data_IF_564069430085
#
_entry.id   IF_564069430085
#
_cell.length_a   1.000
_cell.length_b   1.000
_cell.length_c   1.000
_cell.angle_alpha   90.00
_cell.angle_beta   90.00
_cell.angle_gamma   90.00
#
_symmetry.space_group_name_H-M   'P 1'
#
loop_
_entity.id
_entity.type
_entity.pdbx_description
1 polymer ?
#
# COMPACT_ATOMS: atom_id res chain seq x y z
N UNK A 1 3.10 24.37 0.16
CA UNK A 1 3.01 23.19 -0.94
C UNK A 1 1.99 22.36 -0.77
N UNK A 2 0.77 22.26 -1.43
CA UNK A 2 -0.39 21.00 -1.17
C UNK A 2 0.43 19.57 -1.09
N UNK A 3 0.02 19.24 -0.13
CA UNK A 3 0.37 17.24 -0.19
C UNK A 3 -0.47 16.78 -0.68
N UNK A 4 -0.73 15.81 -1.59
CA UNK A 4 -1.02 14.85 -2.09
C UNK A 4 -1.55 13.57 -1.28
N UNK A 5 -2.90 13.87 -1.27
CA UNK A 5 -3.41 12.40 -0.40
C UNK A 5 -3.07 11.08 -1.02
N UNK A 6 -2.36 10.13 -0.23
CA UNK A 6 -2.77 8.88 -0.93
C UNK A 6 -3.25 8.02 -0.02
N UNK A 7 -3.34 6.74 -0.61
CA UNK A 7 -3.99 5.76 0.51
C UNK A 7 -2.65 4.61 0.79
N UNK A 8 -2.62 4.16 1.94
CA UNK A 8 -1.55 3.20 2.20
C UNK A 8 -2.29 1.67 2.01
N UNK A 9 -1.81 0.30 2.53
CA UNK A 9 -2.31 -0.90 2.04
C UNK A 9 -1.68 -1.77 3.09
N UNK A 10 -1.79 -2.25 4.01
CA UNK A 10 -0.98 -3.21 4.69
C UNK A 10 -1.72 -4.66 4.26
N UNK A 11 -1.62 -6.22 3.96
CA UNK A 11 -1.63 -7.59 4.29
C UNK A 11 -0.89 -7.70 5.82
N UNK A 12 -1.61 -8.54 6.43
CA UNK A 12 -1.32 -9.32 7.74
C UNK A 12 -0.86 -10.45 7.11
N UNK A 13 -0.83 -11.06 6.12
CA UNK A 13 -0.21 -12.49 5.72
C UNK A 13 1.13 -12.37 5.72
N UNK A 14 1.49 -11.18 5.41
CA UNK A 14 3.42 -10.60 5.75
C UNK A 14 3.74 -10.46 6.77
N UNK A 15 2.65 -9.59 7.73
CA UNK A 15 3.62 -9.26 9.06
C UNK A 15 2.86 -9.90 10.07
N UNK A 16 3.67 -10.22 11.25
CA UNK A 16 4.31 -11.59 12.29
C UNK A 16 2.96 -11.15 13.15
N UNK A 17 2.72 -9.70 13.91
CA UNK A 17 2.03 -9.38 15.25
C UNK A 17 2.20 -7.67 15.05
N UNK A 18 1.23 -7.59 15.96
CA UNK A 18 1.49 -5.66 16.20
C UNK A 18 2.43 -4.84 16.19
N UNK A 19 3.28 -5.40 16.60
CA UNK A 19 4.48 -4.86 17.04
C UNK A 19 5.42 -4.15 15.86
N UNK A 20 5.29 -5.20 14.61
CA UNK A 20 5.57 -5.31 13.28
C UNK A 20 4.53 -4.75 12.40
N UNK A 21 3.16 -4.65 12.57
CA UNK A 21 2.11 -4.06 12.12
C UNK A 21 2.62 -2.23 12.23
N UNK A 22 2.48 -2.00 13.35
CA UNK A 22 2.93 -0.22 13.87
C UNK A 22 4.54 -0.01 13.43
N UNK A 23 5.26 -1.11 12.77
CA UNK A 23 6.80 -0.40 12.16
C UNK A 23 6.41 -0.29 10.87
N UNK A 24 5.76 -1.22 10.89
CA UNK A 24 5.50 -0.76 8.93
C UNK A 24 4.54 0.19 8.54
N UNK A 25 3.50 0.21 9.51
CA UNK A 25 2.33 1.60 9.34
C UNK A 25 3.41 3.06 9.59
N UNK A 26 4.13 3.01 10.29
CA UNK A 26 5.49 4.05 10.69
C UNK A 26 5.86 4.33 9.43
N UNK A 27 6.74 3.31 8.82
CA UNK A 27 7.91 3.04 8.18
C UNK A 27 6.81 3.87 6.34
N UNK A 28 5.95 3.40 6.29
CA UNK A 28 4.64 3.92 5.37
C UNK A 28 4.43 5.52 5.49
N UNK A 29 4.36 6.01 6.64
CA UNK A 29 4.28 7.46 6.74
C UNK A 29 5.09 8.08 6.53
N UNK A 30 6.65 7.51 6.97
CA UNK A 30 7.40 8.68 6.76
C UNK A 30 7.67 8.14 5.53
N UNK A 31 7.82 7.39 4.75
CA UNK A 31 8.05 7.21 3.04
C UNK A 31 6.99 8.18 2.57
N UNK A 32 5.67 8.35 3.11
CA UNK A 32 4.64 9.09 2.26
C UNK A 32 5.06 10.49 2.41
N UNK A 33 5.69 10.84 3.21
CA UNK A 33 5.63 11.95 4.02
C UNK A 33 7.33 12.41 3.16
N UNK A 34 8.41 11.55 2.99
CA UNK A 34 9.41 12.08 2.03
C UNK A 34 9.19 12.02 0.64
N UNK A 35 8.02 11.65 0.45
CA UNK A 35 7.64 11.74 -1.16
C UNK A 35 6.68 13.27 -1.60
N UNK A 36 6.02 13.46 -0.49
CA UNK A 36 5.51 15.25 -0.42
C UNK A 36 3.88 14.30 -0.39
N UNK A 37 3.65 13.17 0.03
CA UNK A 37 2.30 12.49 0.46
C UNK A 37 1.96 12.59 2.03
N UNK A 38 0.76 12.55 1.86
CA UNK A 38 -0.41 12.16 2.97
C UNK A 38 -0.76 10.89 3.33
N UNK A 39 -0.65 9.98 3.73
CA UNK A 39 -1.77 8.67 4.28
C UNK A 39 -2.73 9.33 4.35
N UNK A 40 -3.72 9.58 3.96
CA UNK A 40 -5.27 9.90 4.48
C UNK A 40 -6.13 8.33 5.25
N UNK A 41 -5.48 7.22 4.66
CA UNK A 41 -6.56 6.09 5.06
C UNK A 41 -5.51 4.58 5.17
N UNK A 42 -4.89 4.16 5.94
CA UNK A 42 -4.58 2.68 5.76
C UNK A 42 -5.25 1.65 5.72
N UNK A 43 -5.56 0.68 4.96
CA UNK A 43 -6.23 -0.64 5.31
C UNK A 43 -5.33 -1.30 5.37
N UNK A 44 -5.84 -2.26 6.45
CA UNK A 44 -5.11 -3.55 6.72
C UNK A 44 -5.54 -4.86 6.77
N UNK A 45 -5.61 -5.52 5.89
CA UNK A 45 -6.52 -6.42 5.17
C UNK A 45 -5.76 -8.08 6.36
N UNK A 46 -6.41 -8.61 7.13
CA UNK A 46 -6.48 -9.55 8.45
C UNK A 46 -6.30 -11.23 7.25
N UNK A 47 -6.29 -11.94 7.91
CA UNK A 47 -6.04 -12.95 7.27
C UNK A 47 -7.43 -13.89 7.15
N UNK A 48 -8.30 -14.30 6.25
CA UNK A 48 -9.73 -14.39 5.95
C UNK A 48 -10.04 -13.80 4.59
N UNK A 49 -11.45 -13.29 4.65
CA UNK A 49 -11.94 -12.80 3.31
C UNK A 49 -11.38 -11.74 3.19
N UNK A 50 -11.44 -11.01 2.22
CA UNK A 50 -10.61 -9.74 1.57
C UNK A 50 -11.76 -8.74 1.95
N UNK A 51 -12.00 -8.31 3.02
CA UNK A 51 -12.95 -7.34 2.99
C UNK A 51 -11.88 -5.39 2.93
N UNK A 52 -10.43 -5.68 3.88
CA UNK A 52 -10.25 -3.83 3.56
C UNK A 52 -9.36 -4.00 2.35
N UNK A 53 -9.37 -5.23 1.45
CA UNK A 53 -8.55 -4.85 0.24
C UNK A 53 -10.28 -4.45 -1.35
N UNK A 54 -11.27 -5.06 -0.72
CA UNK A 54 -12.69 -4.48 -1.58
C UNK A 54 -12.98 -2.34 -1.09
N UNK A 55 -12.78 -2.35 0.26
CA UNK A 55 -13.01 -1.42 0.56
C UNK A 55 -11.65 -0.03 0.07
N UNK A 56 -11.05 -0.78 0.07
CA UNK A 56 -9.72 -0.03 -0.80
C UNK A 56 -9.59 0.08 -1.97
N UNK A 57 -9.91 -1.13 -2.75
CA UNK A 57 -10.50 -0.41 -4.41
C UNK A 57 -11.71 0.12 -5.11
N UNK A 58 -12.96 0.01 -3.71
CA UNK A 58 -13.51 1.01 -3.53
C UNK A 58 -13.26 2.43 -3.53
N UNK A 59 -12.31 2.67 -2.50
CA UNK A 59 -11.88 4.02 -2.49
C UNK A 59 -10.85 4.72 -3.32
N UNK A 60 -10.37 3.52 -4.36
CA UNK A 60 -9.33 4.09 -5.71
C UNK A 60 -10.54 4.11 -6.43
N UNK A 61 -11.26 3.85 -7.04
CA UNK A 61 -12.34 3.96 -7.64
C UNK A 61 -13.03 5.40 -7.44
N UNK A 62 -13.42 5.39 -6.05
CA UNK A 62 -13.77 6.93 -5.86
C UNK A 62 -12.67 7.83 -6.10
N UNK A 63 -11.43 7.58 -5.77
CA UNK A 63 -10.34 8.87 -6.07
C UNK A 63 -10.11 8.92 -6.82
N UNK A 64 -9.68 10.30 -7.92
CA UNK A 64 -9.01 10.46 -8.91
C UNK A 64 -7.77 10.45 -8.83
N UNK A 65 -7.30 9.18 -8.88
CA UNK A 65 -5.21 8.97 -9.38
C UNK A 65 -5.16 8.87 -8.04
N UNK A 66 -5.57 8.83 -6.82
CA UNK A 66 -4.59 8.89 -5.90
C UNK A 66 -3.88 7.80 -5.66
N UNK A 67 -2.43 8.03 -5.45
CA UNK A 67 -1.38 6.99 -5.12
C UNK A 67 -1.69 6.11 -4.32
N UNK A 68 -1.38 4.83 -4.45
CA UNK A 68 -1.15 3.43 -3.34
C UNK A 68 -0.18 3.78 -3.10
N UNK A 69 0.29 3.52 -1.41
CA UNK A 69 1.34 2.70 -0.79
C UNK A 69 1.47 2.05 -0.34
N UNK A 70 2.16 0.76 -0.91
CA UNK A 70 2.73 -0.34 -0.13
C UNK A 70 3.78 -0.96 0.44
N UNK A 71 4.06 -1.54 1.66
CA UNK A 71 5.60 -2.08 1.89
C UNK A 71 6.35 -2.84 0.96
N UNK A 72 5.56 -3.70 0.28
CA UNK A 72 6.42 -4.53 -0.43
C UNK A 72 4.55 -4.66 -1.56
N UNK A 73 4.92 -4.90 -3.28
CA UNK A 73 4.22 -5.52 -3.69
C UNK A 73 3.32 -6.56 -3.21
N UNK A 74 4.09 -7.90 -2.66
CA UNK A 74 3.08 -9.10 -2.46
C UNK A 74 2.46 -8.71 -1.10
N UNK A 75 2.29 -7.68 -0.71
CA UNK A 75 0.83 -7.10 -0.55
C UNK A 75 -0.33 -7.30 -0.84
N UNK A 76 -0.21 -7.23 -2.16
CA UNK A 76 -1.37 -6.73 -2.88
C UNK A 76 -1.83 -8.62 -3.19
N UNK A 77 -0.90 -9.49 -3.18
CA UNK A 77 -1.22 -10.92 -3.68
C UNK A 77 -2.67 -11.13 -3.10
N UNK A 78 -3.30 -10.36 -2.57
CA UNK A 78 -4.96 -10.90 -1.86
C UNK A 78 -5.91 -10.32 -3.02
N UNK A 79 -5.33 -9.32 -4.03
CA UNK A 79 -6.05 -8.95 -4.96
C UNK A 79 -5.96 -9.94 -6.79
N UNK A 80 -4.89 -10.67 -6.61
CA UNK A 80 -4.37 -11.30 -7.50
C UNK A 80 -2.80 -11.70 -7.66
N UNK A 81 -2.89 -11.64 -8.52
CA UNK A 81 -0.94 -11.44 -8.97
C UNK A 81 -0.54 -10.08 -8.91
N UNK A 82 0.59 -10.03 -7.76
CA UNK A 82 1.18 -8.57 -7.40
C UNK A 82 1.09 -7.35 -8.77
N UNK A 83 2.22 -7.77 -9.93
CA UNK A 83 2.67 -7.32 -10.86
C UNK A 83 1.27 -6.46 -11.96
N UNK A 84 0.54 -7.54 -11.91
CA UNK A 84 -0.87 -7.52 -12.72
C UNK A 84 -1.84 -6.58 -11.75
N UNK A 85 -1.78 -7.03 -10.86
CA UNK A 85 -2.62 -5.55 -9.94
C UNK A 85 -2.11 -4.37 -9.88
N UNK A 86 -0.96 -4.47 -9.79
CA UNK A 86 0.33 -3.03 -9.96
C UNK A 86 -0.23 -2.15 -11.30
N UNK A 87 -0.30 -3.34 -12.48
CA UNK A 87 -0.05 -2.59 -13.82
C UNK A 87 -1.48 -2.07 -14.49
N UNK A 88 -2.43 -2.82 -13.60
CA UNK A 88 -3.90 -2.44 -13.91
C UNK A 88 -4.22 -1.11 -12.87
N UNK A 89 -3.75 -1.39 -11.83
CA UNK A 89 -3.93 0.28 -10.91
C UNK A 89 -3.16 1.35 -11.74
N UNK A 90 -2.11 1.57 -12.26
CA UNK A 90 -1.30 2.19 -13.07
C UNK A 90 -2.22 2.81 -14.46
N UNK A 91 -2.71 1.46 -14.97
CA UNK A 91 -3.52 2.15 -16.42
C UNK A 91 -5.11 2.66 -15.55
N UNK A 92 -5.06 2.57 -14.55
CA UNK A 92 -6.40 3.51 -13.79
C UNK A 92 -6.00 4.35 -13.20
N UNK A 93 -4.27 4.87 -13.64
CA UNK A 93 -3.98 6.29 -13.34
C UNK A 93 -3.57 6.32 -11.82
N UNK A 94 -3.82 5.17 -10.83
CA UNK A 94 -3.16 4.88 -9.65
C UNK A 94 -1.41 4.59 -9.82
N UNK A 95 -0.70 5.22 -9.04
CA UNK A 95 0.51 5.29 -9.15
C UNK A 95 1.08 4.38 -7.63
N UNK A 96 1.32 3.16 -7.68
CA UNK A 96 1.53 1.96 -6.66
C UNK A 96 3.33 1.79 -6.15
N UNK A 97 3.36 2.99 -5.05
CA UNK A 97 4.59 3.35 -4.38
C UNK A 97 5.14 1.91 -3.41
N UNK A 98 6.39 2.19 -3.51
CA UNK A 98 7.08 0.79 -2.34
C UNK A 98 7.30 1.30 -1.24
N UNK A 99 7.11 1.54 -0.28
CA UNK A 99 8.21 1.85 1.17
C UNK A 99 8.71 0.95 1.59
N UNK A 100 8.96 -0.23 0.79
CA UNK A 100 9.87 -1.24 1.53
C UNK A 100 10.74 -1.73 0.26
N UNK A 101 12.33 -0.80 0.52
CA UNK A 101 13.21 -1.91 -0.82
C UNK A 101 13.57 -2.86 -0.29
N UNK A 102 13.28 -4.28 -1.10
CA UNK A 102 14.31 -5.31 -1.17
C UNK A 102 15.40 -5.07 -0.31
N UNK A 103 15.89 -5.34 0.86
CA UNK A 103 17.02 -5.14 1.11
C UNK A 103 17.95 -5.49 -0.05
N UNK A 104 19.15 -4.70 -0.49
CA UNK A 104 19.98 -4.87 -1.31
C UNK A 104 20.93 -5.90 -0.67
N UNK A 105 21.18 -6.95 -1.53
CA UNK A 105 21.96 -8.08 -1.27
C UNK A 105 23.59 -7.51 -1.10
N UNK A 106 24.26 -6.99 -0.40
CA UNK A 106 25.63 -6.29 -0.09
C UNK A 106 26.31 -7.68 -0.48
N UNK A 107 26.20 -8.24 -1.46
CA UNK A 107 27.41 -9.18 -2.20
C UNK A 107 28.87 -8.68 -2.38
#
# INVERSE_FOLDING_TARGET
MSVTPALGFISMYFVRNTGELLAVHRRLKTFANDHGLQLSKVYVEEPGPPNAAFDLLEALLESEGQPLVVPTLHHLVVLGHPTQIRDHLHHCSHEVLIATKPAERTC
#
